data_IF_320774091275
#
_entry.id   IF_320774091275
#
_cell.length_a   1.000
_cell.length_b   1.000
_cell.length_c   1.000
_cell.angle_alpha   90.00
_cell.angle_beta   90.00
_cell.angle_gamma   90.00
#
_symmetry.space_group_name_H-M   'P 1'
#
loop_
_entity.id
_entity.type
_entity.pdbx_description
1 polymer ?
#
# COMPACT_ATOMS: atom_id res chain seq x y z
N UNK A 1 -19.07 31.33 -3.46
CA UNK A 1 -17.67 31.64 -2.57
C UNK A 1 -17.09 30.62 -2.09
N UNK A 2 -15.95 29.95 -2.21
CA UNK A 2 -15.18 29.17 -1.34
C UNK A 2 -15.30 29.41 0.00
N UNK A 3 -15.99 28.62 0.92
CA UNK A 3 -15.58 28.22 2.08
C UNK A 3 -14.00 28.05 2.58
N UNK A 4 -13.66 29.10 3.47
CA UNK A 4 -12.25 28.58 3.90
C UNK A 4 -12.55 27.17 4.88
N UNK A 5 -11.54 26.46 4.74
CA UNK A 5 -11.09 25.58 5.50
C UNK A 5 -11.31 25.69 7.14
N UNK A 6 -11.91 24.56 7.91
CA UNK A 6 -11.82 25.44 9.43
C UNK A 6 -10.20 25.09 10.01
N UNK A 7 -10.19 25.44 10.94
CA UNK A 7 -8.25 26.41 11.13
C UNK A 7 -7.55 24.70 11.71
N UNK A 8 -8.28 23.97 12.54
CA UNK A 8 -8.06 22.34 12.76
C UNK A 8 -7.51 21.79 11.25
N UNK A 9 -7.88 21.50 9.81
CA UNK A 9 -7.69 21.35 9.03
C UNK A 9 -6.67 21.68 8.42
N UNK A 10 -6.66 23.13 8.33
CA UNK A 10 -5.34 23.89 8.17
C UNK A 10 -4.24 23.59 8.85
N UNK A 11 -3.89 23.29 9.73
CA UNK A 11 -3.08 22.64 10.96
C UNK A 11 -2.76 21.50 10.84
N UNK A 12 -3.36 20.78 10.24
CA UNK A 12 -3.39 18.91 10.08
C UNK A 12 -2.63 18.71 8.63
N UNK A 13 -3.35 19.73 7.89
CA UNK A 13 -2.39 19.80 6.17
C UNK A 13 -1.27 20.26 6.12
N UNK A 14 -1.08 21.39 6.82
CA UNK A 14 0.49 21.92 7.19
C UNK A 14 1.10 20.72 7.82
N UNK A 15 0.79 20.16 8.97
CA UNK A 15 1.81 18.93 9.63
C UNK A 15 2.51 17.58 8.75
N UNK A 16 1.21 17.20 7.84
CA UNK A 16 1.47 16.98 6.25
C UNK A 16 2.56 16.81 5.37
N UNK A 17 2.29 18.27 5.10
CA UNK A 17 3.18 18.75 4.19
C UNK A 17 4.18 18.95 4.59
N UNK A 18 4.64 19.53 6.00
CA UNK A 18 6.50 19.23 6.46
C UNK A 18 6.47 17.63 6.63
N UNK A 19 5.72 16.72 7.04
CA UNK A 19 6.17 15.46 6.93
C UNK A 19 6.86 15.19 5.89
N UNK A 20 6.07 15.16 4.80
CA UNK A 20 6.26 14.49 3.34
C UNK A 20 7.55 15.62 3.06
N UNK A 21 7.80 16.65 3.22
CA UNK A 21 9.12 17.42 3.01
C UNK A 21 10.72 16.43 3.85
N UNK A 22 10.29 16.01 4.86
CA UNK A 22 11.32 14.91 5.28
C UNK A 22 11.65 13.79 4.59
N UNK A 23 10.45 13.00 4.11
CA UNK A 23 10.48 12.25 3.46
C UNK A 23 11.38 12.40 2.06
N UNK A 24 10.67 13.33 1.75
CA UNK A 24 11.45 13.31 0.12
C UNK A 24 13.03 14.06 0.52
N UNK A 25 13.67 14.62 1.14
CA UNK A 25 14.65 15.18 1.76
C UNK A 25 15.35 13.64 1.49
N UNK A 26 14.75 12.76 3.01
CA UNK A 26 15.36 11.41 3.18
C UNK A 26 15.67 10.34 2.37
N UNK A 27 14.80 9.94 1.14
CA UNK A 27 14.81 9.86 0.29
C UNK A 27 15.80 9.72 -1.05
N UNK A 28 15.69 11.21 -1.45
CA UNK A 28 16.82 12.10 -1.92
C UNK A 28 17.89 11.71 -1.37
N UNK A 29 18.30 11.59 -0.24
CA UNK A 29 19.76 11.49 0.22
C UNK A 29 20.04 9.72 0.40
N UNK A 30 18.80 8.85 0.19
CA UNK A 30 19.31 7.66 -0.05
C UNK A 30 19.67 7.29 -1.18
N UNK A 31 18.82 7.93 -2.15
CA UNK A 31 19.27 7.54 -3.47
C UNK A 31 20.55 8.28 -3.94
N UNK A 32 21.17 9.11 -3.28
CA UNK A 32 22.31 9.54 -3.84
C UNK A 32 23.47 9.32 -2.97
N UNK A 33 23.40 9.41 -1.52
CA UNK A 33 24.45 8.85 -1.22
C UNK A 33 24.59 7.14 -0.24
N UNK A 34 23.15 6.63 -1.13
CA UNK A 34 23.02 5.07 -0.16
C UNK A 34 22.33 5.26 1.22
N UNK A 35 21.48 3.87 1.34
CA UNK A 35 20.70 4.11 2.98
C UNK A 35 21.41 3.70 4.07
N UNK A 36 22.42 2.90 3.85
CA UNK A 36 23.65 2.88 4.92
C UNK A 36 24.54 4.32 5.84
N UNK A 37 24.86 4.68 4.57
CA UNK A 37 25.73 6.20 4.59
C UNK A 37 24.84 7.46 5.07
N UNK A 38 24.03 7.27 4.74
CA UNK A 38 22.85 8.48 5.42
C UNK A 38 22.52 8.40 6.64
N UNK A 39 22.84 9.37 7.65
CA UNK A 39 22.57 9.72 8.74
C UNK A 39 20.90 10.71 9.35
N UNK A 40 20.55 10.24 10.09
CA UNK A 40 19.14 11.43 10.90
C UNK A 40 19.68 12.75 10.51
N UNK A 41 20.69 12.72 11.11
CA UNK A 41 21.78 14.69 11.18
C UNK A 41 21.17 14.90 9.75
N UNK A 42 22.12 13.95 9.00
CA UNK A 42 21.88 14.69 7.64
C UNK A 42 20.81 14.97 7.15
N UNK A 43 19.22 14.04 7.28
CA UNK A 43 18.09 14.15 6.64
C UNK A 43 17.55 15.39 8.05
N UNK A 44 17.54 15.32 8.75
CA UNK A 44 17.17 16.56 9.93
C UNK A 44 17.72 18.23 9.20
N UNK A 45 18.68 18.36 9.08
CA UNK A 45 19.65 19.40 8.70
C UNK A 45 18.75 19.73 6.87
N UNK A 46 19.01 18.40 5.98
CA UNK A 46 17.82 18.66 4.55
C UNK A 46 16.89 19.26 4.44
N UNK A 47 16.39 18.55 5.80
CA UNK A 47 14.70 19.04 5.70
C UNK A 47 14.31 20.45 6.77
N UNK A 48 15.66 21.09 7.02
CA UNK A 48 15.00 22.10 7.79
C UNK A 48 15.24 22.16 9.36
N UNK A 49 15.15 20.79 10.15
CA UNK A 49 14.48 20.71 11.41
C UNK A 49 15.88 20.11 11.91
N UNK A 50 15.15 20.21 13.49
CA UNK A 50 16.27 19.63 14.42
C UNK A 50 16.11 18.48 14.86
N UNK A 51 17.30 17.77 15.01
CA UNK A 51 17.21 15.92 15.74
C UNK A 51 15.72 15.71 16.25
N UNK A 52 15.98 16.73 17.17
CA UNK A 52 14.89 16.70 18.03
C UNK A 52 13.35 16.78 17.68
N UNK A 53 13.42 16.99 16.73
CA UNK A 53 11.31 17.39 15.96
C UNK A 53 11.87 16.04 14.91
N UNK A 54 12.95 15.53 14.36
CA UNK A 54 13.29 14.37 13.42
C UNK A 54 12.28 13.24 14.44
N UNK A 55 13.18 12.95 15.60
CA UNK A 55 12.87 11.83 16.53
C UNK A 55 11.73 11.87 17.40
N UNK A 56 10.56 13.30 17.42
CA UNK A 56 9.40 13.51 17.80
C UNK A 56 7.87 12.84 16.55
N UNK A 57 8.84 12.77 15.15
CA UNK A 57 7.68 12.11 13.82
C UNK A 57 8.17 10.91 13.99
N UNK A 58 9.30 10.35 13.91
CA UNK A 58 9.91 9.20 13.21
C UNK A 58 10.67 8.67 14.43
N UNK A 59 10.15 7.55 14.42
CA UNK A 59 11.43 6.53 15.45
C UNK A 59 12.52 6.18 14.61
N UNK A 60 13.04 5.91 13.94
CA UNK A 60 14.02 5.43 12.71
C UNK A 60 13.89 5.94 11.73
N UNK A 61 15.22 6.28 10.88
CA UNK A 61 15.39 6.09 9.15
C UNK A 61 14.34 5.38 8.37
N UNK A 62 14.00 4.24 8.72
CA UNK A 62 13.07 3.28 8.57
C UNK A 62 11.95 4.11 8.13
N UNK A 63 11.41 4.20 9.51
CA UNK A 63 10.31 4.74 9.81
C UNK A 63 9.80 6.02 8.48
N UNK A 64 10.76 6.69 8.63
CA UNK A 64 10.71 8.26 7.13
C UNK A 64 10.32 7.52 5.84
N UNK A 65 10.58 6.32 5.47
CA UNK A 65 10.75 5.65 4.25
C UNK A 65 9.18 5.33 4.30
N UNK A 66 8.81 4.57 5.06
CA UNK A 66 6.88 3.87 5.54
C UNK A 66 6.34 5.13 5.87
N UNK A 67 6.45 5.98 6.36
CA UNK A 67 5.77 7.37 6.75
C UNK A 67 4.35 7.71 6.63
N UNK A 68 4.03 7.64 5.19
CA UNK A 68 3.33 7.90 4.40
C UNK A 68 1.74 6.56 4.64
N UNK A 69 2.76 5.70 4.20
CA UNK A 69 1.87 4.18 4.74
C UNK A 69 0.98 4.04 6.32
N UNK A 70 1.85 4.60 7.14
CA UNK A 70 0.91 4.74 8.48
C UNK A 70 -0.44 6.06 8.51
N UNK A 71 0.04 6.90 7.89
CA UNK A 71 -1.22 7.94 7.44
C UNK A 71 -2.45 7.43 6.41
N UNK A 72 -1.84 7.07 5.40
CA UNK A 72 -2.82 5.81 4.87
C UNK A 72 -3.35 5.37 5.12
N UNK A 73 -2.74 4.30 5.53
CA UNK A 73 -3.22 3.00 6.43
C UNK A 73 -4.65 3.42 7.41
N UNK A 74 -4.17 4.82 8.30
CA UNK A 74 -5.18 5.09 9.54
C UNK A 74 -6.82 5.57 8.43
N UNK A 75 -6.11 6.34 7.30
CA UNK A 75 -7.19 6.99 6.79
C UNK A 75 -7.76 6.15 5.96
N UNK A 76 -7.57 5.08 5.50
CA UNK A 76 -8.15 3.87 5.00
C UNK A 76 -9.16 2.91 5.75
N UNK A 77 -8.54 3.11 7.18
CA UNK A 77 -9.26 2.40 8.38
C UNK A 77 -10.62 3.21 8.68
N UNK A 78 -10.43 4.78 8.96
CA UNK A 78 -11.33 5.74 9.30
C UNK A 78 -12.22 5.55 8.44
N UNK A 79 -11.92 5.53 6.63
CA UNK A 79 -13.15 5.47 5.15
C UNK A 79 -13.92 3.99 5.54
N UNK A 80 -13.24 3.08 5.90
CA UNK A 80 -13.90 1.82 5.96
C UNK A 80 -15.17 1.64 7.35
N UNK A 81 -14.48 2.06 8.35
CA UNK A 81 -15.30 2.63 9.76
C UNK A 81 -16.54 3.51 9.48
N UNK A 82 -16.41 4.54 8.59
CA UNK A 82 -17.07 5.39 7.92
C UNK A 82 -18.17 4.92 7.12
N UNK A 83 -17.87 4.16 5.90
CA UNK A 83 -18.24 3.85 4.55
C UNK A 83 -20.26 2.89 5.05
N UNK A 84 -20.92 3.55 4.19
CA UNK A 84 -22.05 2.94 4.01
C UNK A 84 -22.89 1.86 2.81
N UNK A 85 -23.49 1.09 2.76
CA UNK A 85 -23.69 0.33 1.27
C UNK A 85 -22.92 -0.89 1.17
N UNK A 86 -22.66 -1.14 0.20
CA UNK A 86 -22.29 -2.88 -0.11
C UNK A 86 -20.31 -2.44 0.52
N UNK A 87 -20.26 -3.75 0.83
CA UNK A 87 -18.71 -3.84 1.60
C UNK A 87 -17.80 -3.99 1.21
N UNK A 88 -18.19 -5.22 -0.65
CA UNK A 88 -17.00 -4.86 -1.44
C UNK A 88 -16.36 -4.02 -2.06
N UNK A 89 -17.64 -2.93 -2.35
CA UNK A 89 -17.49 -1.75 -2.88
C UNK A 89 -16.86 -0.65 -2.24
N UNK A 90 -16.97 -0.80 -0.71
CA UNK A 90 -15.82 0.22 -0.05
C UNK A 90 -14.87 -0.40 0.06
N UNK A 91 -14.24 -1.39 0.45
CA UNK A 91 -12.84 -1.78 0.35
C UNK A 91 -11.91 -1.61 -1.33
N UNK A 92 -12.85 -1.63 -2.38
CA UNK A 92 -12.73 -1.21 -3.52
C UNK A 92 -12.07 0.30 -3.45
N UNK A 93 -12.95 0.97 -3.01
CA UNK A 93 -12.44 2.04 -2.96
C UNK A 93 -11.62 3.10 -2.17
N UNK A 94 -11.32 2.32 -1.01
CA UNK A 94 -10.10 2.56 0.10
C UNK A 94 -9.30 2.24 -0.77
N UNK A 95 -9.03 0.86 -1.63
CA UNK A 95 -8.09 1.06 -2.83
C UNK A 95 -7.88 1.58 -3.52
N UNK A 96 -8.74 2.11 -4.38
CA UNK A 96 -8.16 3.00 -5.54
C UNK A 96 -8.09 4.73 -4.51
N UNK A 97 -8.04 5.25 -3.10
CA UNK A 97 -8.04 6.04 -2.85
C UNK A 97 -6.49 6.17 -1.98
N UNK A 98 -6.34 4.60 -1.64
CA UNK A 98 -4.84 4.63 -1.62
C UNK A 98 -3.84 4.62 -3.03
N UNK A 99 -4.03 4.49 -4.21
CA UNK A 99 -3.62 4.20 -4.79
C UNK A 99 -3.92 5.87 -5.70
N UNK A 100 -4.79 6.70 -5.52
CA UNK A 100 -4.56 8.05 -5.83
C UNK A 100 -3.75 8.58 -5.52
N UNK A 101 -3.22 8.40 -3.96
CA UNK A 101 -2.20 9.32 -3.13
C UNK A 101 -0.94 8.93 -3.79
N UNK A 102 -0.20 7.51 -4.60
CA UNK A 102 0.84 7.37 -4.99
C UNK A 102 1.08 8.07 -6.47
N UNK A 103 -0.11 8.31 -7.23
CA UNK A 103 -0.20 8.64 -8.37
C UNK A 103 -0.51 10.29 -8.20
N UNK A 104 -0.51 11.53 -7.08
CA UNK A 104 -0.82 12.67 -7.32
C UNK A 104 1.17 12.56 -6.64
N UNK A 105 1.69 11.64 -5.93
CA UNK A 105 3.18 11.47 -5.63
C UNK A 105 3.97 11.28 -6.38
N UNK A 106 4.23 10.63 -7.33
CA UNK A 106 4.41 9.63 -8.25
C UNK A 106 5.40 9.75 -8.37
N UNK A 107 6.55 10.87 -8.35
CA UNK A 107 7.87 11.01 -8.21
C UNK A 107 8.51 10.25 -6.48
N UNK A 108 8.03 11.17 -5.67
CA UNK A 108 8.42 9.71 -4.15
C UNK A 108 8.00 9.02 -4.56
N UNK A 109 7.13 8.49 -4.77
CA UNK A 109 6.49 6.89 -5.10
C UNK A 109 8.12 6.26 -5.61
N UNK A 110 8.23 6.62 -6.85
CA UNK A 110 9.41 6.21 -7.91
C UNK A 110 10.65 6.32 -7.18
N UNK A 111 11.25 7.10 -6.64
CA UNK A 111 12.25 7.20 -5.76
C UNK A 111 12.20 6.36 -4.64
N UNK A 112 11.18 6.04 -3.70
CA UNK A 112 10.73 5.43 -2.52
C UNK A 112 11.10 3.75 -3.25
N UNK A 113 10.45 3.41 -4.37
CA UNK A 113 10.87 1.84 -5.01
C UNK A 113 12.26 1.98 -5.26
N UNK A 114 13.16 2.83 -6.01
CA UNK A 114 14.56 2.74 -6.16
C UNK A 114 14.91 2.20 -5.02
N UNK A 115 14.75 2.89 -3.21
CA UNK A 115 15.56 2.77 -2.12
C UNK A 115 15.16 1.26 -1.88
N UNK A 116 14.04 1.28 -1.29
CA UNK A 116 13.28 -0.35 -1.02
C UNK A 116 14.10 -1.70 -2.34
N UNK A 117 14.16 -1.21 -3.11
CA UNK A 117 14.56 -2.57 -3.98
C UNK A 117 15.69 -2.89 -3.77
N UNK A 118 16.96 -2.03 -3.34
CA UNK A 118 18.40 -1.79 -3.10
C UNK A 118 18.84 -2.58 -1.50
N UNK A 119 17.59 -2.18 -0.59
CA UNK A 119 17.88 -2.19 0.46
C UNK A 119 16.90 -3.31 1.38
N UNK A 120 17.59 -4.82 1.84
CA UNK A 120 16.98 -5.71 2.28
C UNK A 120 16.22 -5.78 2.95
N UNK A 121 16.81 -5.11 4.36
CA UNK A 121 15.17 -4.83 5.71
C UNK A 121 13.97 -4.05 5.36
N UNK A 122 14.29 -2.80 4.29
CA UNK A 122 13.24 -2.62 3.60
C UNK A 122 12.21 -3.08 3.21
N UNK A 123 12.25 -3.90 2.04
CA UNK A 123 12.16 -4.72 1.47
C UNK A 123 11.30 -5.68 2.31
N UNK A 124 11.71 -6.09 3.16
CA UNK A 124 10.60 -7.01 4.28
C UNK A 124 9.63 -6.13 5.36
N UNK A 125 10.07 -5.23 5.11
CA UNK A 125 9.23 -3.65 5.82
C UNK A 125 7.81 -3.85 5.05
N UNK A 126 8.11 -3.35 3.52
CA UNK A 126 7.37 -3.24 2.82
C UNK A 126 6.49 -4.18 2.54
N UNK A 127 6.35 -5.42 2.50
CA UNK A 127 5.91 -7.21 2.72
C UNK A 127 5.27 -6.85 4.07
N UNK A 128 5.68 -6.70 4.90
CA UNK A 128 4.65 -6.41 6.49
C UNK A 128 3.43 -5.57 6.08
N UNK A 129 4.15 -4.51 5.61
CA UNK A 129 2.83 -2.94 5.13
C UNK A 129 1.60 -3.35 4.41
N UNK A 130 2.23 -3.99 3.04
CA UNK A 130 1.32 -4.82 2.45
C UNK A 130 0.09 -5.74 3.10
N UNK A 131 0.83 -6.68 3.91
CA UNK A 131 0.15 -7.64 4.70
C UNK A 131 -0.59 -6.84 5.56
N UNK A 132 -0.80 -5.63 6.45
CA UNK A 132 -1.17 -4.88 7.06
C UNK A 132 -2.46 -3.88 6.35
N UNK A 133 -2.42 -3.91 4.69
CA UNK A 133 -3.74 -2.92 4.66
C UNK A 133 -4.20 -4.67 4.32
N UNK A 134 -4.04 -5.84 4.00
CA UNK A 134 -4.67 -6.89 3.37
C UNK A 134 -5.68 -7.80 4.38
N UNK A 135 -4.58 -7.07 5.70
CA UNK A 135 -5.52 -7.93 7.14
C UNK A 135 -6.49 -6.61 7.18
N UNK A 136 -6.68 -5.53 7.34
CA UNK A 136 -7.18 -4.25 7.29
C UNK A 136 -8.48 -4.83 6.62
N UNK A 137 -8.60 -5.06 5.42
CA UNK A 137 -9.52 -5.25 4.77
C UNK A 137 -10.45 -6.51 4.88
N UNK A 138 -9.60 -7.45 5.19
CA UNK A 138 -10.35 -8.93 5.31
C UNK A 138 -10.75 -8.46 6.81
N UNK A 139 -10.46 -8.03 7.71
CA UNK A 139 -10.85 -7.85 9.01
C UNK A 139 -12.16 -7.17 8.92
N UNK A 140 -12.69 -6.16 7.99
CA UNK A 140 -13.19 -5.29 8.09
C UNK A 140 -14.36 -6.52 7.63
N UNK A 141 -14.49 -6.95 6.08
CA UNK A 141 -15.32 -7.46 5.54
C UNK A 141 -15.38 -8.79 6.49
N UNK A 142 -14.93 -9.37 7.47
CA UNK A 142 -15.25 -10.36 8.12
C UNK A 142 -16.18 -9.82 9.08
N UNK A 143 -16.04 -8.66 9.65
CA UNK A 143 -17.02 -7.94 10.51
C UNK A 143 -18.47 -7.84 9.97
N UNK A 144 -18.07 -6.78 8.14
CA UNK A 144 -19.69 -6.90 7.30
C UNK A 144 -20.45 -7.89 7.31
N UNK A 145 -19.53 -8.99 7.06
CA UNK A 145 -20.20 -10.03 5.94
C UNK A 145 -20.19 -11.35 7.00
N UNK A 146 -20.62 -11.42 8.17
CA UNK A 146 -20.80 -12.68 8.93
C UNK A 146 -21.21 -14.00 8.50
N UNK A 147 -22.03 -14.38 7.23
CA UNK A 147 -22.04 -14.86 6.41
C UNK A 147 -21.39 -15.49 5.02
N UNK A 148 -20.43 -15.11 4.87
CA UNK A 148 -19.46 -15.62 3.85
C UNK A 148 -18.79 -16.45 4.33
N UNK A 149 -17.65 -16.64 3.28
CA UNK A 149 -17.11 -18.04 3.28
C UNK A 149 -15.82 -17.01 3.43
N UNK A 150 -14.99 -17.33 4.93
CA UNK A 150 -13.76 -16.94 5.03
C UNK A 150 -12.63 -16.70 3.72
N UNK A 151 -12.66 -17.58 3.12
CA UNK A 151 -11.70 -18.13 2.12
C UNK A 151 -11.99 -17.08 0.97
N UNK A 152 -13.50 -16.74 1.27
CA UNK A 152 -13.82 -15.83 -0.47
C UNK A 152 -13.09 -14.67 0.43
N UNK A 153 -13.33 -14.12 1.29
CA UNK A 153 -12.56 -13.00 1.95
C UNK A 153 -11.32 -13.07 1.91
N UNK A 154 -10.44 -13.74 2.13
CA UNK A 154 -9.09 -13.79 1.88
C UNK A 154 -8.81 -13.72 0.63
N UNK A 155 -9.29 -14.61 -0.33
CA UNK A 155 -9.04 -14.39 -1.63
C UNK A 155 -9.54 -13.01 -2.49
N UNK A 156 -10.38 -12.26 -2.05
CA UNK A 156 -10.72 -11.28 -2.47
C UNK A 156 -9.64 -10.36 -2.31
N UNK A 157 -9.23 -10.14 -0.59
CA UNK A 157 -8.46 -9.34 -0.45
C UNK A 157 -6.80 -9.23 -1.08
N UNK A 158 -6.54 -10.23 -1.16
CA UNK A 158 -4.99 -10.94 -1.70
C UNK A 158 -5.88 -10.54 -3.25
N UNK A 159 -6.16 -10.43 -3.72
CA UNK A 159 -6.41 -10.34 -5.28
C UNK A 159 -6.48 -9.03 -5.68
N UNK A 160 -7.09 -7.98 -4.41
CA UNK A 160 -7.40 -6.50 -4.50
C UNK A 160 -6.03 -6.00 -4.55
N UNK A 161 -5.17 -6.18 -3.39
CA UNK A 161 -4.02 -5.79 -2.90
C UNK A 161 -2.72 -6.17 -3.90
N UNK A 162 -3.04 -7.37 -4.47
CA UNK A 162 -2.32 -7.52 -5.70
C UNK A 162 -2.48 -7.25 -6.66
N UNK A 163 -3.13 -7.19 -7.38
CA UNK A 163 -3.41 -6.15 -8.61
C UNK A 163 -3.13 -4.49 -8.03
N UNK A 164 -3.68 -3.78 -6.99
CA UNK A 164 -3.31 -2.43 -6.71
C UNK A 164 -1.44 -2.64 -6.86
N UNK A 165 -1.30 -3.23 -6.71
CA UNK A 165 0.53 -3.79 -6.65
C UNK A 165 1.61 -3.60 -7.49
N UNK A 166 0.61 -4.43 -8.17
CA UNK A 166 1.23 -5.26 -9.67
C UNK A 166 0.69 -3.47 -10.75
N UNK A 167 0.10 -2.88 -10.85
CA UNK A 167 0.07 -1.48 -11.20
C UNK A 167 0.65 -0.31 -11.10
N UNK A 168 0.84 -0.19 -9.56
CA UNK A 168 1.59 0.95 -9.08
C UNK A 168 2.80 0.35 -9.05
N UNK A 169 3.60 -0.50 -9.14
CA UNK A 169 4.67 -0.82 -9.66
C UNK A 169 5.14 -1.05 -10.76
N UNK A 170 4.68 -1.16 -12.13
CA UNK A 170 4.58 -0.65 -13.48
C UNK A 170 4.36 0.79 -13.57
N UNK A 171 3.55 1.34 -12.70
CA UNK A 171 3.76 2.75 -12.68
C UNK A 171 5.01 3.83 -12.20
N UNK A 172 5.50 2.93 -10.99
CA UNK A 172 6.47 3.59 -10.34
C UNK A 172 7.82 3.43 -11.59
N UNK A 173 8.38 2.15 -11.86
CA UNK A 173 8.90 1.86 -12.85
C UNK A 173 9.35 2.42 -14.27
N UNK A 174 7.73 3.30 -13.97
CA UNK A 174 7.88 4.29 -15.83
C UNK A 174 7.14 3.26 -17.15
N UNK A 175 6.50 2.02 -16.64
CA UNK A 175 6.48 1.40 -17.90
C UNK A 175 4.76 1.63 -18.19
N UNK A 176 3.83 1.75 -17.01
CA UNK A 176 2.34 2.18 -17.35
C UNK A 176 1.98 3.78 -17.21
N UNK A 177 1.30 4.38 -17.64
CA UNK A 177 0.38 5.85 -16.98
C UNK A 177 -0.14 5.08 -16.45
N UNK A 178 -1.03 4.46 -15.43
CA UNK A 178 -1.89 3.47 -14.81
C UNK A 178 -2.53 4.36 -14.17
N UNK A 179 -3.72 4.73 -14.24
CA UNK A 179 -4.64 5.63 -13.77
C UNK A 179 -5.66 4.90 -12.31
N UNK A 180 -6.16 6.23 -11.16
CA UNK A 180 -7.35 5.16 -10.39
C UNK A 180 -8.21 4.33 -11.16
N UNK A 181 -8.74 5.27 -12.73
CA UNK A 181 -9.58 4.52 -13.69
C UNK A 181 -9.16 3.47 -14.15
N UNK A 182 -7.95 3.01 -14.38
CA UNK A 182 -7.87 1.70 -15.00
C UNK A 182 -7.68 0.81 -14.06
N UNK A 183 -7.28 0.86 -12.53
CA UNK A 183 -7.23 0.12 -10.78
C UNK A 183 -8.67 -0.41 -11.17
N UNK A 184 -9.70 0.69 -11.29
CA UNK A 184 -10.94 0.62 -10.87
C UNK A 184 -11.71 -0.32 -11.78
N UNK A 185 -11.18 -0.78 -12.88
CA UNK A 185 -11.62 -1.36 -14.02
C UNK A 185 -10.76 -2.78 -13.88
N UNK A 186 -9.93 -3.09 -13.28
CA UNK A 186 -9.00 -4.16 -12.88
C UNK A 186 -9.67 -4.73 -11.43
N UNK A 187 -9.98 -4.20 -10.61
CA UNK A 187 -10.89 -4.70 -9.73
C UNK A 187 -12.15 -4.82 -9.54
N UNK A 188 -12.51 -4.11 -10.70
CA UNK A 188 -13.93 -4.54 -11.22
C UNK A 188 -14.33 -6.25 -11.66
N UNK A 189 -13.23 -6.79 -11.78
CA UNK A 189 -13.09 -8.49 -12.54
C UNK A 189 -12.85 -8.93 -11.61
N UNK A 190 -12.34 -8.65 -10.34
CA UNK A 190 -12.49 -9.75 -9.71
C UNK A 190 -13.43 -10.08 -8.78
N UNK A 191 -13.75 -11.60 -8.62
CA UNK A 191 -15.10 -12.25 -8.67
C UNK A 191 -15.23 -11.87 -6.87
N UNK A 192 -16.54 -11.67 -6.47
CA UNK A 192 -17.00 -11.10 -4.96
C UNK A 192 -18.36 -11.42 -4.52
N UNK A 193 -18.99 -11.25 -3.33
CA UNK A 193 -20.32 -11.80 -3.33
C UNK A 193 -20.99 -11.39 -3.99
N UNK A 194 -22.12 -11.57 -4.37
CA UNK A 194 -23.32 -11.57 -5.39
C UNK A 194 -22.89 -11.52 -6.34
N UNK A 195 -21.86 -11.25 -6.94
CA UNK A 195 -21.06 -12.01 -8.86
C UNK A 195 -21.61 -13.23 -8.95
N UNK A 196 -22.92 -13.77 -8.93
CA UNK A 196 -22.72 -14.99 -9.26
C UNK A 196 -21.59 -15.31 -10.57
N UNK A 197 -20.27 -16.22 -10.08
CA UNK A 197 -19.56 -16.75 -11.33
C UNK A 197 -20.49 -17.27 -12.43
N UNK A 198 -20.48 -17.21 -13.91
CA UNK A 198 -20.75 -17.57 -14.90
C UNK A 198 -20.47 -19.17 -14.65
N UNK A 199 -20.93 -20.00 -15.25
CA UNK A 199 -20.46 -21.45 -15.11
C UNK A 199 -18.67 -21.68 -15.24
N UNK A 200 -18.10 -21.39 -14.54
CA UNK A 200 -16.69 -21.29 -15.02
C UNK A 200 -16.35 -22.62 -13.91
N UNK A 201 -16.02 -23.84 -14.31
CA UNK A 201 -15.81 -25.36 -13.67
C UNK A 201 -14.01 -24.87 -13.54
N UNK A 202 -13.60 -23.80 -13.14
CA UNK A 202 -11.84 -24.01 -12.48
C UNK A 202 -12.37 -23.20 -11.56
N UNK A 203 -11.22 -24.02 -10.53
CA UNK A 203 -10.96 -23.64 -8.87
C UNK A 203 -9.95 -22.80 -9.75
N UNK A 204 -9.70 -21.48 -8.86
CA UNK A 204 -9.03 -20.62 -9.55
C UNK A 204 -7.36 -20.66 -7.99
N UNK A 205 -6.68 -20.94 -7.91
CA UNK A 205 -6.25 -20.88 -6.77
C UNK A 205 -4.73 -19.11 -7.53
N UNK A 206 -5.26 -18.46 -6.49
CA UNK A 206 -3.93 -17.28 -6.56
C UNK A 206 -2.94 -17.22 -5.26
N UNK A 207 -1.58 -17.48 -6.36
CA UNK A 207 -0.35 -17.37 -4.77
C UNK A 207 0.54 -16.30 -5.47
N UNK A 208 1.20 -15.52 -4.50
CA UNK A 208 1.94 -14.40 -4.16
C UNK A 208 3.42 -14.58 -4.19
N UNK A 209 3.93 -14.94 -4.83
CA UNK A 209 5.68 -15.04 -4.38
C UNK A 209 6.82 -14.46 -5.14
N UNK A 210 7.87 -14.07 -3.95
CA UNK A 210 8.79 -13.46 -4.32
C UNK A 210 9.38 -13.63 -5.43
N UNK A 211 9.67 -12.54 -6.41
CA UNK A 211 10.32 -12.20 -7.90
C UNK A 211 11.57 -12.95 -8.15
N UNK A 212 12.21 -13.43 -7.23
CA UNK A 212 13.27 -14.15 -7.13
C UNK A 212 13.51 -15.07 -6.45
N UNK A 213 12.56 -16.09 -6.22
CA UNK A 213 12.19 -17.14 -6.03
C UNK A 213 12.51 -17.91 -7.09
N UNK A 214 12.98 -19.58 -6.90
CA UNK A 214 13.65 -20.07 -7.65
C UNK A 214 12.22 -21.07 -8.46
N UNK A 215 11.76 -20.73 -9.74
CA UNK A 215 10.71 -21.78 -10.27
C UNK A 215 10.94 -23.13 -10.01
N UNK A 216 11.36 -24.03 -9.82
CA UNK A 216 11.31 -24.94 -9.02
C UNK A 216 10.75 -25.28 -7.66
N UNK A 217 11.13 -24.42 -6.95
CA UNK A 217 10.59 -23.75 -5.42
C UNK A 217 9.24 -23.23 -5.42
N UNK A 218 8.96 -22.91 -6.54
CA UNK A 218 7.38 -22.51 -6.41
C UNK A 218 6.53 -23.65 -7.04
N UNK A 219 6.98 -24.17 -8.06
CA UNK A 219 6.60 -25.55 -8.13
C UNK A 219 6.29 -26.74 -7.05
N UNK A 220 7.31 -26.32 -6.83
CA UNK A 220 7.45 -27.84 -5.17
C UNK A 220 6.03 -27.34 -4.02
N UNK A 221 6.24 -25.73 -4.07
CA UNK A 221 5.71 -25.59 -2.66
C UNK A 221 3.80 -25.16 -3.69
N UNK A 222 3.39 -24.87 -4.58
CA UNK A 222 2.28 -25.18 -5.42
C UNK A 222 2.29 -27.00 -5.72
N UNK A 223 2.39 -27.79 -5.81
CA UNK A 223 2.29 -29.07 -5.36
C UNK A 223 2.14 -29.28 -4.42
N UNK A 224 2.71 -29.16 -3.42
CA UNK A 224 2.60 -29.73 -2.03
C UNK A 224 1.46 -29.17 -1.43
N UNK A 225 0.61 -27.52 -2.21
CA UNK A 225 -0.50 -27.02 -1.35
C UNK A 225 -1.55 -27.54 -2.06
N UNK A 226 -1.52 -27.70 -3.59
CA UNK A 226 -2.94 -28.53 -3.94
C UNK A 226 -3.12 -30.13 -4.19
N UNK A 227 -2.07 -30.60 -3.45
CA UNK A 227 -1.97 -32.19 -2.80
C UNK A 227 -2.55 -32.35 -1.15
N UNK A 228 -2.89 -30.97 -1.18
CA UNK A 228 -3.79 -30.84 0.41
C UNK A 228 -4.90 -30.53 0.63
N UNK A 229 -5.96 -29.80 -0.87
CA UNK A 229 -6.97 -29.59 -0.88
C UNK A 229 -7.64 -30.38 -1.36
#
# INVERSE_FOLDING_TARGET
MPTDPPARARIDADSTARRLTVVDQALRLFAEKGYEATTVDEIAEAAGISRRTFFRQFRSKEDVVFADHESQLAQARAFLEAAQGDPWDAVIEAVIAVFERFTQWRELAARRYGVVRQVPTLREREIVTVFRYERLFTDYLRTRLGGESDLLLVQFTAAVTATHNYLLRRMVRGESQASPADLRAALATIPHGGSAPGPATSEMVVAVFPRDMPSRQVADLLARRLDTL
#
